data_IF_185749376920
#
_entry.id   IF_185749376920
#
_cell.length_a   1.000
_cell.length_b   1.000
_cell.length_c   1.000
_cell.angle_alpha   90.00
_cell.angle_beta   90.00
_cell.angle_gamma   90.00
#
_symmetry.space_group_name_H-M   'P 1'
#
loop_
_entity.id
_entity.type
_entity.pdbx_description
1 polymer ?
#
# COMPACT_ATOMS: atom_id res chain seq x y z
N UNK A 1 -0.16 6.32 -28.11
CA UNK A 1 -1.38 6.95 -27.62
C UNK A 1 -0.84 6.38 -26.33
N UNK A 2 0.13 7.35 -24.95
CA UNK A 2 0.36 6.91 -23.64
C UNK A 2 -1.37 7.34 -23.13
N UNK A 3 -1.72 6.39 -22.76
CA UNK A 3 -3.06 6.16 -21.61
C UNK A 3 -2.71 6.83 -20.59
N UNK A 4 -3.13 8.22 -20.61
CA UNK A 4 -3.19 9.21 -19.04
C UNK A 4 -4.36 8.67 -18.28
N UNK A 5 -3.98 7.45 -17.74
CA UNK A 5 -5.09 7.43 -16.59
C UNK A 5 -4.28 6.11 -15.33
N UNK A 6 -2.72 6.24 -15.16
CA UNK A 6 -3.01 4.66 -14.44
C UNK A 6 -3.47 5.28 -13.04
N UNK A 7 -4.45 4.90 -12.50
CA UNK A 7 -5.16 4.96 -11.09
C UNK A 7 -3.59 4.38 -9.81
N UNK A 8 -3.33 4.98 -9.63
CA UNK A 8 -2.13 5.05 -7.62
C UNK A 8 -2.74 4.05 -7.70
N UNK A 9 -3.32 2.77 -7.52
CA UNK A 9 -3.62 1.83 -6.83
C UNK A 9 -2.19 0.96 -6.13
N UNK A 10 -2.28 1.42 -5.08
CA UNK A 10 -1.14 0.69 -4.29
C UNK A 10 -0.71 -0.86 -5.12
N UNK A 11 -0.03 -1.40 -4.84
CA UNK A 11 0.31 -2.91 -5.52
C UNK A 11 0.49 -3.67 -3.61
N UNK A 12 -0.47 -4.68 -3.63
CA UNK A 12 -0.88 -5.89 -2.78
C UNK A 12 -0.66 -7.21 -3.32
N UNK A 13 -0.86 -8.13 -1.85
CA UNK A 13 -0.86 -9.51 -2.80
C UNK A 13 -1.00 -9.83 -1.18
N UNK A 14 -1.90 -11.14 -1.46
CA UNK A 14 -2.67 -11.93 -0.20
C UNK A 14 -2.18 -13.38 -0.32
N UNK A 15 -0.98 -14.01 0.57
CA UNK A 15 -0.89 -15.41 0.27
C UNK A 15 -1.40 -16.05 1.77
N UNK A 16 -1.47 -17.27 1.37
CA UNK A 16 -1.73 -18.63 2.30
C UNK A 16 -1.08 -18.89 3.32
N UNK A 17 -0.60 -18.26 4.46
CA UNK A 17 0.93 -19.28 5.40
C UNK A 17 -0.06 -20.14 6.52
N UNK A 18 0.75 -20.99 7.29
CA UNK A 18 0.35 -22.36 8.50
C UNK A 18 -0.67 -21.16 9.59
N UNK A 19 -2.03 -20.99 9.35
CA UNK A 19 -2.73 -20.57 10.02
C UNK A 19 -3.70 -19.41 9.97
N UNK A 20 -3.47 -18.93 8.96
CA UNK A 20 -4.45 -17.57 8.27
C UNK A 20 -3.54 -17.02 6.67
N UNK A 21 -3.30 -15.98 6.84
CA UNK A 21 -3.12 -15.23 5.24
C UNK A 21 -1.99 -14.13 5.84
N UNK A 22 -1.10 -13.65 4.74
CA UNK A 22 -0.69 -12.76 4.64
C UNK A 22 -0.68 -11.70 3.59
N UNK A 23 -1.21 -10.43 4.41
CA UNK A 23 -0.97 -9.71 3.34
C UNK A 23 0.27 -8.88 2.99
N UNK A 24 0.38 -8.20 1.69
CA UNK A 24 1.87 -7.74 1.69
C UNK A 24 1.34 -6.59 0.63
N UNK A 25 1.62 -5.49 1.61
CA UNK A 25 1.83 -4.01 0.50
C UNK A 25 2.83 -3.17 0.18
N UNK A 26 3.16 -2.90 -0.54
CA UNK A 26 4.27 -2.00 -1.69
C UNK A 26 3.80 -0.50 -1.26
N UNK A 27 4.40 0.11 -0.78
CA UNK A 27 4.62 1.78 -0.33
C UNK A 27 5.73 2.50 -0.83
N UNK A 28 5.56 3.03 -1.69
CA UNK A 28 6.94 4.53 -1.48
C UNK A 28 7.26 5.01 -0.44
N UNK A 29 8.91 4.75 -0.32
CA UNK A 29 8.86 5.89 0.70
C UNK A 29 9.15 7.16 1.40
N UNK A 30 8.90 7.54 2.07
CA UNK A 30 8.44 9.21 2.51
C UNK A 30 10.30 8.89 2.14
N UNK A 31 9.94 10.63 1.11
CA UNK A 31 11.11 11.30 0.93
C UNK A 31 11.81 12.04 1.90
N UNK A 32 12.99 11.71 2.53
CA UNK A 32 13.51 12.84 3.30
C UNK A 32 14.54 13.62 2.80
N UNK A 33 15.49 14.59 3.49
CA UNK A 33 16.45 15.50 3.42
C UNK A 33 18.12 14.42 2.93
N UNK A 34 17.69 13.57 3.52
CA UNK A 34 18.95 12.60 2.95
C UNK A 34 18.36 11.14 2.02
N UNK A 35 16.91 11.13 1.74
CA UNK A 35 16.71 9.72 1.08
C UNK A 35 16.40 10.60 -0.34
N UNK A 36 17.35 10.57 -1.37
CA UNK A 36 16.86 11.46 -2.71
C UNK A 36 16.33 10.46 -3.59
N UNK A 37 16.43 8.72 -3.22
CA UNK A 37 15.69 7.83 -4.38
C UNK A 37 14.53 7.58 -3.57
N UNK A 38 13.84 7.60 -4.06
CA UNK A 38 11.97 6.40 -3.91
C UNK A 38 12.64 4.93 -3.89
N UNK A 39 12.55 4.37 -2.84
CA UNK A 39 12.16 3.30 -2.75
C UNK A 39 10.99 2.70 -2.61
N UNK A 40 10.50 1.52 -3.24
CA UNK A 40 9.18 0.79 -2.49
C UNK A 40 9.71 -0.35 -1.58
N UNK A 41 9.29 -0.13 -0.32
CA UNK A 41 9.33 -1.14 1.00
C UNK A 41 7.75 -1.76 0.57
N UNK A 42 7.96 -3.27 1.33
CA UNK A 42 6.82 -4.06 1.74
C UNK A 42 6.34 -4.40 2.65
N UNK A 43 5.54 -3.72 3.14
CA UNK A 43 4.77 -4.03 5.09
C UNK A 43 3.96 -5.40 4.45
N UNK A 44 4.15 -5.93 5.60
CA UNK A 44 3.96 -7.34 5.87
C UNK A 44 2.47 -7.14 7.14
N UNK A 45 1.26 -7.85 6.96
CA UNK A 45 0.31 -8.36 8.47
C UNK A 45 0.40 -9.56 7.97
N UNK A 46 -0.05 -10.16 8.68
CA UNK A 46 -0.33 -11.18 9.41
C UNK A 46 -1.75 -11.60 10.14
N UNK A 47 -2.45 -12.52 9.46
CA UNK A 47 -4.25 -11.90 9.80
C UNK A 47 -4.71 -13.50 9.66
N UNK A 48 -5.78 -13.82 10.33
CA UNK A 48 -6.30 -14.90 10.55
C UNK A 48 -7.20 -15.87 9.33
N UNK A 49 -7.45 -14.37 8.78
CA UNK A 49 -8.16 -15.08 7.02
C UNK A 49 -7.88 -14.03 5.75
N UNK A 50 -8.52 -14.35 4.92
CA UNK A 50 -8.46 -13.39 3.92
C UNK A 50 -9.61 -12.34 4.32
N UNK A 51 -10.98 -12.68 4.90
CA UNK A 51 -11.55 -11.46 4.94
C UNK A 51 -10.97 -10.62 6.05
N UNK A 52 -10.23 -10.68 7.51
CA UNK A 52 -9.94 -9.94 7.60
C UNK A 52 -8.65 -8.75 7.16
N UNK A 53 -8.32 -9.90 6.41
CA UNK A 53 -7.28 -9.35 5.46
C UNK A 53 -7.76 -8.19 4.04
N UNK A 54 -9.10 -8.63 3.34
CA UNK A 54 -9.57 -7.44 2.32
C UNK A 54 -10.17 -6.51 3.45
N UNK A 55 -10.63 -6.25 4.38
CA UNK A 55 -11.17 -5.49 5.69
C UNK A 55 -9.76 -4.39 5.85
N UNK A 56 -8.57 -4.87 5.87
CA UNK A 56 -7.53 -4.26 6.23
C UNK A 56 -7.34 -3.35 5.33
N UNK A 57 -7.26 -3.84 4.11
CA UNK A 57 -6.58 -3.66 2.84
C UNK A 57 -7.63 -2.55 2.57
N UNK A 58 -8.69 -2.59 2.74
CA UNK A 58 -10.03 -1.28 2.68
C UNK A 58 -10.02 -0.48 3.21
N UNK A 59 -9.82 -0.83 4.52
CA UNK A 59 -9.10 0.48 5.07
C UNK A 59 -7.68 1.74 4.86
N UNK A 60 -6.80 0.26 4.38
CA UNK A 60 -6.25 1.22 4.38
C UNK A 60 -5.77 2.21 3.09
N UNK A 61 -6.47 0.84 1.83
CA UNK A 61 -6.80 1.80 0.10
C UNK A 61 -7.64 3.41 0.79
N UNK A 62 -8.49 3.23 1.61
CA UNK A 62 -9.73 4.48 2.23
C UNK A 62 -8.54 5.43 2.47
N UNK A 63 -7.51 5.17 3.64
CA UNK A 63 -6.65 6.41 4.34
C UNK A 63 -5.50 6.67 3.53
N UNK A 64 -4.96 5.73 2.62
CA UNK A 64 -3.73 6.32 1.58
C UNK A 64 -4.51 7.32 0.60
N UNK A 65 -5.52 7.31 -0.04
CA UNK A 65 -6.37 8.07 -0.70
C UNK A 65 -6.65 9.38 -0.31
N UNK A 66 -7.05 9.07 1.17
CA UNK A 66 -7.28 10.43 2.01
C UNK A 66 -5.47 11.08 1.79
N UNK A 67 -4.66 10.47 2.34
CA UNK A 67 -3.23 11.16 2.55
C UNK A 67 -2.96 11.72 0.85
N UNK A 68 -3.36 11.02 -0.01
CA UNK A 68 -2.50 11.11 -1.21
C UNK A 68 -3.28 12.39 -2.22
N UNK A 69 -4.43 12.97 -1.63
CA UNK A 69 -4.86 14.26 -2.03
C UNK A 69 -5.84 15.14 -1.10
N UNK A 70 -4.34 14.87 -0.32
CA UNK A 70 -3.47 16.44 0.71
C UNK A 70 -2.51 17.11 -0.41
N UNK A 71 -2.41 17.62 -0.74
CA UNK A 71 -1.18 18.19 -1.28
C UNK A 71 -0.18 18.23 -0.65
N UNK A 72 1.16 17.99 -0.51
CA UNK A 72 2.06 18.37 1.05
C UNK A 72 2.62 19.56 0.13
N UNK A 73 2.02 20.74 0.95
CA UNK A 73 2.25 22.01 0.68
C UNK A 73 4.03 22.43 1.23
N UNK A 74 4.72 21.95 0.42
CA UNK A 74 6.17 22.59 0.69
C UNK A 74 6.19 24.13 1.31
#
# INVERSE_FOLDING_TARGET
>A
MYSTTTPHLIKYNITPFEGGVILSIWEPAAKSEVRVKPFLYMVRYRLPSEVEAMKLLSEYLATYKAKAQIPQEI
#
